data_IF_437842653873
#
_entry.id   IF_437842653873
#
_cell.length_a   1.000
_cell.length_b   1.000
_cell.length_c   1.000
_cell.angle_alpha   90.00
_cell.angle_beta   90.00
_cell.angle_gamma   90.00
#
_symmetry.space_group_name_H-M   'P 1'
#
loop_
_entity.id
_entity.type
_entity.pdbx_description
1 polymer ?
#
# COMPACT_ATOMS: atom_id res chain seq x y z
N UNK A 1 22.93 -35.98 -2.59
CA UNK A 1 22.10 -36.75 -3.07
C UNK A 1 21.11 -36.31 -1.86
N UNK A 2 20.03 -34.99 -2.75
CA UNK A 2 18.78 -34.65 -1.91
C UNK A 2 17.57 -35.61 -2.82
N UNK A 3 16.44 -36.04 -2.06
CA UNK A 3 15.53 -36.25 -2.86
C UNK A 3 14.37 -35.77 -2.62
N UNK A 4 13.97 -34.58 -3.35
CA UNK A 4 12.40 -33.94 -3.07
C UNK A 4 11.46 -34.73 -3.58
N UNK A 5 10.43 -34.83 -2.36
CA UNK A 5 9.05 -35.91 -2.69
C UNK A 5 8.07 -34.40 -3.21
N UNK A 6 7.68 -34.30 -4.40
CA UNK A 6 6.40 -33.80 -4.53
C UNK A 6 5.02 -34.37 -3.75
N UNK A 7 4.75 -33.54 -3.36
CA UNK A 7 3.19 -33.90 -2.36
C UNK A 7 2.33 -33.20 -3.53
N UNK A 8 1.95 -34.27 -4.44
CA UNK A 8 0.18 -34.11 -4.65
C UNK A 8 -0.77 -33.64 -3.75
N UNK A 9 -1.32 -32.77 -3.59
CA UNK A 9 -2.16 -32.26 -2.63
C UNK A 9 -3.65 -32.44 -3.95
N UNK A 10 -4.75 -33.09 -4.68
CA UNK A 10 -5.45 -33.08 -5.34
C UNK A 10 -6.26 -33.47 -4.13
N UNK A 11 -7.20 -32.33 -3.64
CA UNK A 11 -8.19 -32.57 -3.11
C UNK A 11 -9.52 -32.04 -4.33
N UNK A 12 -10.55 -33.31 -4.12
CA UNK A 12 -11.62 -33.14 -5.29
C UNK A 12 -12.39 -31.81 -4.63
N UNK A 13 -12.84 -30.08 -5.45
CA UNK A 13 -13.41 -29.66 -5.17
C UNK A 13 -14.60 -30.33 -5.29
N UNK A 14 -15.63 -30.41 -4.16
CA UNK A 14 -16.81 -30.75 -4.26
C UNK A 14 -17.63 -29.24 -4.43
N UNK A 15 -18.65 -29.24 -5.38
CA UNK A 15 -19.22 -28.26 -5.89
C UNK A 15 -20.51 -27.81 -4.89
N UNK A 16 -20.00 -26.85 -4.01
CA UNK A 16 -20.95 -26.50 -2.97
C UNK A 16 -21.82 -26.06 -3.47
N UNK A 17 -23.21 -26.61 -2.78
CA UNK A 17 -24.37 -26.06 -3.06
C UNK A 17 -24.40 -24.75 -3.61
N UNK A 18 -24.74 -23.81 -4.80
CA UNK A 18 -24.92 -22.48 -5.06
C UNK A 18 -26.25 -21.87 -4.33
N UNK A 19 -26.20 -21.32 -2.97
CA UNK A 19 -26.65 -21.20 -2.04
C UNK A 19 -28.06 -20.22 -2.72
N UNK A 20 -29.28 -19.63 -2.15
CA UNK A 20 -30.49 -19.52 -2.62
C UNK A 20 -29.90 -18.41 -3.56
N UNK A 21 -30.61 -18.25 -4.71
CA UNK A 21 -30.43 -17.39 -5.25
C UNK A 21 -31.48 -15.29 -4.62
N UNK A 22 -30.28 -15.50 -3.97
CA UNK A 22 -30.70 -14.30 -2.58
C UNK A 22 -31.30 -12.88 -3.44
N UNK A 23 -32.97 -12.60 -3.59
CA UNK A 23 -33.58 -11.81 -4.01
C UNK A 23 -32.83 -10.41 -4.63
N UNK A 24 -33.08 -10.03 -5.51
CA UNK A 24 -31.66 -8.91 -6.15
C UNK A 24 -32.53 -7.48 -5.30
N UNK A 25 -33.76 -7.37 -4.87
CA UNK A 25 -33.94 -6.39 -4.35
C UNK A 25 -33.85 -6.11 -2.82
N UNK A 26 -32.95 -7.00 -2.19
CA UNK A 26 -32.32 -6.61 -1.05
C UNK A 26 -31.11 -6.24 -0.65
N UNK A 27 -29.97 -6.93 -1.69
CA UNK A 27 -28.82 -6.74 -2.70
C UNK A 27 -28.55 -4.66 -2.55
N UNK A 28 -30.06 -4.20 -2.82
CA UNK A 28 -29.87 -2.74 -3.13
C UNK A 28 -29.47 -2.08 -1.67
N UNK A 29 -28.28 -1.76 -1.77
CA UNK A 29 -27.56 -1.16 -0.24
C UNK A 29 -28.01 0.53 -1.50
N UNK A 30 -28.54 1.32 -0.69
CA UNK A 30 -29.12 2.68 -0.53
C UNK A 30 -28.60 3.48 -1.88
N UNK A 31 -29.02 4.60 -2.50
CA UNK A 31 -28.55 5.31 -3.10
C UNK A 31 -27.70 6.30 -2.43
N UNK A 32 -27.41 5.75 -1.52
CA UNK A 32 -26.11 6.79 -0.43
C UNK A 32 -24.87 5.82 0.00
N UNK A 33 -23.43 6.43 0.37
CA UNK A 33 -22.27 6.19 0.49
C UNK A 33 -22.59 5.40 1.73
N UNK A 34 -21.75 3.98 1.97
CA UNK A 34 -22.10 3.54 3.27
C UNK A 34 -21.35 4.12 4.49
N UNK A 35 -20.18 5.39 4.16
CA UNK A 35 -19.41 5.74 4.81
C UNK A 35 -20.14 7.26 5.09
N UNK A 36 -20.24 7.92 4.19
CA UNK A 36 -20.70 9.47 4.96
C UNK A 36 -21.90 9.64 4.56
N UNK A 37 -22.61 8.87 4.11
CA UNK A 37 -24.40 9.07 3.74
C UNK A 37 -24.34 9.90 3.19
N UNK A 38 -23.89 10.40 2.38
CA UNK A 38 -23.98 11.11 0.72
C UNK A 38 -24.43 10.63 -0.66
N UNK A 39 -25.70 10.91 -0.95
CA UNK A 39 -26.40 10.19 -2.31
C UNK A 39 -25.41 10.42 -3.43
N UNK A 40 -25.31 8.66 -3.83
CA UNK A 40 -24.35 8.83 -4.89
C UNK A 40 -25.62 8.68 -6.12
N UNK A 41 -27.04 9.24 -6.28
CA UNK A 41 -27.47 9.12 -7.40
C UNK A 41 -26.89 9.79 -8.45
N UNK A 42 -26.50 9.12 -9.60
CA UNK A 42 -26.54 9.61 -10.96
C UNK A 42 -27.54 10.75 -11.40
N UNK A 43 -27.03 12.31 -10.81
CA UNK A 43 -27.23 13.63 -11.59
C UNK A 43 -27.08 14.05 -12.79
N UNK A 44 -28.05 14.21 -13.34
CA UNK A 44 -27.58 14.86 -14.66
C UNK A 44 -27.15 16.44 -14.65
N UNK A 45 -27.21 16.86 -13.00
CA UNK A 45 -26.83 18.43 -12.97
C UNK A 45 -25.75 18.44 -12.28
N UNK A 46 -24.86 19.19 -12.58
CA UNK A 46 -23.48 19.41 -12.21
C UNK A 46 -23.67 19.61 -10.51
N UNK A 47 -22.97 19.32 -9.63
CA UNK A 47 -21.35 18.62 -9.57
C UNK A 47 -21.40 17.15 -9.87
N UNK A 48 -21.49 16.45 -11.43
CA UNK A 48 -21.36 15.18 -11.42
C UNK A 48 -20.92 14.53 -10.40
N UNK A 49 -21.34 13.68 -9.50
CA UNK A 49 -20.30 12.51 -9.04
C UNK A 49 -20.25 11.58 -9.72
N UNK A 50 -19.32 11.07 -10.27
CA UNK A 50 -18.74 9.83 -10.99
C UNK A 50 -18.18 9.17 -9.69
N UNK A 51 -19.64 8.76 -9.20
CA UNK A 51 -19.20 7.31 -7.89
C UNK A 51 -18.98 6.26 -9.13
N UNK A 52 -17.70 5.60 -8.98
CA UNK A 52 -17.19 4.36 -9.34
C UNK A 52 -17.95 3.54 -8.33
N UNK A 53 -19.01 2.89 -8.90
CA UNK A 53 -20.14 1.66 -8.06
C UNK A 53 -19.08 0.57 -7.61
N UNK A 54 -18.56 0.82 -6.93
CA UNK A 54 -18.10 -0.34 -6.37
C UNK A 54 -18.45 -0.36 -4.86
N UNK A 55 -19.17 -2.32 -5.69
CA UNK A 55 -19.75 -2.62 -4.28
C UNK A 55 -18.96 -3.07 -2.90
N UNK A 56 -19.37 -2.42 -1.97
CA UNK A 56 -18.61 -2.10 -0.57
C UNK A 56 -19.56 -2.99 0.31
N UNK A 57 -18.63 -3.79 1.55
CA UNK A 57 -19.46 -4.07 2.68
C UNK A 57 -18.47 -3.77 3.91
N UNK A 58 -19.35 -3.10 4.72
CA UNK A 58 -18.18 -3.07 6.15
C UNK A 58 -18.82 -3.13 7.18
N UNK A 59 -18.44 -3.56 7.97
CA UNK A 59 -18.77 -3.71 9.57
C UNK A 59 -18.49 -2.32 10.02
N UNK A 60 -19.81 -1.94 11.00
CA UNK A 60 -20.26 -0.48 11.50
C UNK A 60 -20.57 -1.04 12.63
N UNK A 61 -19.61 -0.23 13.77
CA UNK A 61 -20.17 -0.01 14.99
C UNK A 61 -20.96 0.92 15.49
N UNK A 62 -22.38 0.32 15.96
CA UNK A 62 -22.94 0.64 16.78
C UNK A 62 -23.08 1.39 17.91
N UNK A 63 -23.76 2.80 18.66
CA UNK A 63 -23.67 3.22 19.95
C UNK A 63 -23.40 1.99 20.93
N UNK A 64 -24.15 1.29 20.82
CA UNK A 64 -24.44 -0.04 21.78
C UNK A 64 -23.23 -0.68 22.23
N UNK A 65 -22.08 -0.45 20.78
CA UNK A 65 -21.11 -1.67 20.79
C UNK A 65 -21.13 -3.13 19.97
N UNK A 66 -22.71 -2.71 19.38
CA UNK A 66 -23.15 -4.28 18.21
C UNK A 66 -22.10 -3.32 16.99
N UNK A 67 -22.23 -4.48 15.93
CA UNK A 67 -21.76 -4.65 14.67
C UNK A 67 -23.13 -4.74 13.85
N UNK A 68 -23.10 -3.90 12.46
CA UNK A 68 -24.32 -4.15 11.88
C UNK A 68 -22.94 -4.01 10.31
N UNK A 69 -23.63 -5.61 9.30
CA UNK A 69 -22.66 -5.56 8.12
C UNK A 69 -23.38 -4.39 7.17
N UNK A 70 -23.30 -3.15 6.51
CA UNK A 70 -23.69 -2.63 5.48
C UNK A 70 -22.57 -3.02 4.65
N UNK A 71 -24.05 -3.13 3.46
CA UNK A 71 -23.70 -3.60 2.28
C UNK A 71 -24.29 -2.09 1.03
N UNK A 72 -23.96 -2.04 0.35
CA UNK A 72 -24.11 -1.00 -0.63
C UNK A 72 -22.69 -0.26 -1.49
N UNK A 73 -22.62 1.12 -1.75
CA UNK A 73 -21.83 1.69 -2.36
C UNK A 73 -21.15 2.51 -1.68
N UNK A 74 -19.41 3.09 -1.76
CA UNK A 74 -18.84 4.05 -1.49
C UNK A 74 -18.41 4.82 -2.18
N UNK A 75 -18.43 6.66 -1.83
CA UNK A 75 -18.25 7.11 -3.44
C UNK A 75 -17.02 7.35 -2.96
N UNK A 76 -16.49 8.15 -4.54
CA UNK A 76 -14.77 8.36 -4.36
C UNK A 76 -14.16 9.20 -3.46
N UNK A 77 -14.89 10.02 -2.79
CA UNK A 77 -13.88 10.76 -1.40
C UNK A 77 -13.75 9.52 -0.14
N UNK A 78 -14.67 8.55 -0.18
CA UNK A 78 -14.04 7.32 0.94
C UNK A 78 -13.91 6.37 0.23
N UNK A 79 -13.07 6.72 -0.60
CA UNK A 79 -12.51 5.52 -1.08
C UNK A 79 -11.17 6.24 -1.75
N UNK A 80 -10.98 7.13 -1.14
CA UNK A 80 -9.40 7.82 -1.46
C UNK A 80 -8.77 6.43 -0.29
N UNK A 81 -7.15 6.49 -0.54
CA UNK A 81 -6.36 6.13 0.56
C UNK A 81 -5.27 7.43 0.68
N UNK A 82 -4.33 7.72 1.33
CA UNK A 82 -3.21 8.68 1.57
C UNK A 82 -2.31 7.58 0.85
N UNK A 83 -1.19 8.41 0.08
CA UNK A 83 -0.36 7.65 -0.95
C UNK A 83 0.87 7.69 0.28
N UNK A 84 1.70 6.81 0.70
CA UNK A 84 2.93 6.64 1.50
C UNK A 84 3.52 7.36 1.35
N UNK A 85 4.57 7.96 0.26
CA UNK A 85 4.95 8.74 -0.89
C UNK A 85 4.88 10.05 -0.62
N UNK A 86 3.84 10.66 -1.11
CA UNK A 86 3.92 12.00 -1.48
C UNK A 86 2.42 12.44 -0.13
N UNK A 87 2.31 12.03 0.38
CA UNK A 87 0.93 12.00 1.26
C UNK A 87 -0.48 12.86 0.82
N UNK A 88 -0.49 12.34 -0.50
CA UNK A 88 -1.80 12.93 -0.75
C UNK A 88 -3.00 11.96 -0.95
N UNK A 89 -3.98 12.58 -0.78
CA UNK A 89 -5.30 11.07 -1.49
C UNK A 89 -5.08 11.01 -2.63
N UNK A 90 -5.53 9.31 -2.90
CA UNK A 90 -5.63 8.76 -4.50
C UNK A 90 -6.34 7.91 -4.08
N UNK A 91 -7.32 7.88 -5.62
CA UNK A 91 -7.98 6.64 -5.62
C UNK A 91 -7.00 5.54 -6.53
N UNK A 92 -5.95 6.40 -7.52
CA UNK A 92 -5.27 4.82 -7.78
C UNK A 92 -4.09 4.59 -7.32
N UNK A 93 -4.12 3.24 -6.79
CA UNK A 93 -2.74 2.98 -5.52
C UNK A 93 -2.22 1.59 -5.95
N UNK A 94 -1.01 1.19 -6.00
CA UNK A 94 -0.66 -0.09 -5.82
C UNK A 94 -0.14 -0.39 -4.50
N UNK A 95 -0.38 -1.62 -3.71
CA UNK A 95 0.20 -2.19 -2.91
C UNK A 95 1.41 -2.99 -2.95
N UNK A 96 2.40 -2.24 -2.03
CA UNK A 96 3.98 -2.67 -2.54
C UNK A 96 3.59 -3.89 -1.06
N UNK A 97 3.92 -4.85 -1.85
CA UNK A 97 3.39 -6.46 -0.63
C UNK A 97 4.79 -7.18 -0.20
N UNK A 98 6.24 -5.92 -0.48
CA UNK A 98 7.37 -6.24 0.14
C UNK A 98 7.41 -5.51 1.52
N UNK A 99 6.74 -4.07 1.84
CA UNK A 99 6.87 -2.94 2.70
C UNK A 99 5.39 -3.23 3.43
N UNK A 100 4.39 -3.53 3.12
CA UNK A 100 3.03 -2.86 3.01
C UNK A 100 2.32 -1.70 2.97
N UNK A 101 3.17 -1.15 2.12
CA UNK A 101 2.88 0.37 1.71
C UNK A 101 1.81 0.43 0.55
N UNK A 102 1.60 1.53 0.78
CA UNK A 102 0.16 2.47 -0.45
C UNK A 102 1.02 3.60 -1.12
N UNK A 103 1.24 3.59 -2.73
CA UNK A 103 1.67 3.96 -3.51
C UNK A 103 0.69 4.71 -4.33
N UNK A 104 0.59 6.11 -4.79
CA UNK A 104 -0.19 6.00 -5.99
C UNK A 104 0.10 6.00 -7.07
N UNK A 105 -0.15 5.80 -8.22
CA UNK A 105 0.35 5.45 -9.57
C UNK A 105 1.86 6.48 -10.09
N UNK A 106 1.68 7.80 -9.43
CA UNK A 106 2.86 8.35 -9.81
C UNK A 106 4.23 8.12 -9.14
N UNK A 107 3.74 8.18 -8.11
CA UNK A 107 4.72 7.55 -6.84
C UNK A 107 5.55 5.46 -6.97
N UNK A 108 4.67 5.28 -7.61
CA UNK A 108 4.85 3.29 -7.94
C UNK A 108 5.68 3.50 -8.94
N UNK A 109 5.80 4.44 -9.74
CA UNK A 109 6.85 4.48 -11.24
C UNK A 109 7.93 5.34 -11.15
N UNK A 110 8.17 5.98 -9.86
CA UNK A 110 9.84 6.60 -9.61
C UNK A 110 9.65 6.96 -7.80
N UNK A 111 10.17 5.07 -7.64
CA UNK A 111 10.47 5.16 -5.88
C UNK A 111 11.43 5.51 -5.58
N UNK A 112 12.45 6.17 -6.79
CA UNK A 112 13.72 6.59 -6.69
C UNK A 112 13.29 8.34 -6.40
N UNK A 113 12.17 9.06 -7.00
CA UNK A 113 12.50 10.42 -7.10
C UNK A 113 11.70 11.41 -5.89
N UNK A 114 11.38 10.48 -4.89
CA UNK A 114 10.26 10.62 -3.39
C UNK A 114 11.34 10.62 -2.37
N UNK A 115 12.73 10.78 -2.75
CA UNK A 115 13.36 11.47 -1.52
C UNK A 115 13.70 10.22 -0.58
N UNK A 116 13.54 9.52 -1.04
CA UNK A 116 13.98 8.58 0.20
C UNK A 116 14.72 6.98 -0.06
N UNK A 117 16.02 6.87 0.12
CA UNK A 117 16.92 5.84 -0.29
C UNK A 117 16.49 4.55 0.58
N UNK A 118 16.84 3.57 -0.21
CA UNK A 118 17.24 1.78 0.92
C UNK A 118 18.65 2.25 1.10
N UNK A 119 18.87 1.61 2.42
CA UNK A 119 19.91 1.67 3.11
C UNK A 119 19.86 0.11 2.96
N UNK A 120 20.97 -0.65 2.02
CA UNK A 120 20.87 -1.88 2.47
C UNK A 120 21.57 -2.80 3.76
N UNK A 121 22.05 -1.59 4.19
CA UNK A 121 23.23 -2.27 5.63
C UNK A 121 22.42 -1.99 6.69
N UNK A 122 21.13 -0.91 6.93
CA UNK A 122 20.44 -1.13 7.98
C UNK A 122 18.84 -1.37 7.51
N UNK A 123 18.75 -1.61 6.05
CA UNK A 123 17.35 -2.53 5.97
C UNK A 123 15.99 -1.08 5.80
N UNK A 124 16.91 -0.02 5.88
CA UNK A 124 15.79 1.35 6.34
C UNK A 124 15.89 2.25 5.42
N UNK A 125 14.46 2.89 4.85
CA UNK A 125 14.44 4.38 4.09
C UNK A 125 14.94 5.24 5.05
N UNK A 126 16.08 5.79 4.22
CA UNK A 126 16.37 7.38 4.91
C UNK A 126 16.74 8.57 3.67
N UNK A 127 16.32 9.51 4.25
CA UNK A 127 16.15 10.98 3.34
C UNK A 127 17.26 10.72 2.30
N UNK A 128 16.88 11.27 0.69
CA UNK A 128 18.11 11.15 -0.07
C UNK A 128 19.21 12.52 0.49
N UNK A 129 18.94 13.18 1.10
CA UNK A 129 19.22 14.47 1.73
C UNK A 129 20.79 13.69 2.26
N UNK A 130 20.23 12.87 3.25
CA UNK A 130 20.88 12.47 4.26
C UNK A 130 21.80 10.57 3.92
N UNK A 131 21.42 10.23 2.47
CA UNK A 131 22.41 9.67 1.59
C UNK A 131 23.87 10.11 1.48
N UNK A 132 24.84 9.10 1.93
CA UNK A 132 26.29 9.32 1.06
C UNK A 132 26.64 8.63 0.22
N UNK A 133 27.14 8.09 -1.04
CA UNK A 133 27.30 7.31 -1.85
C UNK A 133 28.42 6.72 -1.40
N UNK A 134 28.85 5.52 -0.83
CA UNK A 134 29.44 4.67 -0.01
C UNK A 134 29.38 3.23 -1.25
N UNK A 135 30.62 3.49 -1.87
CA UNK A 135 31.32 2.26 -3.21
C UNK A 135 30.02 2.32 -4.59
N UNK A 136 29.08 3.20 -4.39
CA UNK A 136 27.70 3.03 -5.61
C UNK A 136 27.10 2.58 -5.10
N UNK A 137 26.91 2.31 -3.77
CA UNK A 137 25.61 1.99 -2.68
C UNK A 137 24.84 3.39 -1.69
N UNK A 138 23.86 3.58 -2.14
CA UNK A 138 23.44 4.38 -0.72
C UNK A 138 23.29 3.96 0.79
N UNK A 139 24.40 4.68 1.16
CA UNK A 139 24.02 4.66 2.95
C UNK A 139 23.61 5.54 3.52
N UNK A 140 22.53 5.60 4.78
CA UNK A 140 22.60 6.23 5.23
C UNK A 140 23.23 7.18 6.57
N UNK A 141 23.37 8.37 6.35
CA UNK A 141 24.29 9.55 7.34
C UNK A 141 24.90 8.43 8.41
N UNK A 142 23.64 7.75 9.37
CA UNK A 142 23.71 7.10 10.72
C UNK A 142 24.89 5.73 10.49
N UNK A 143 24.11 4.85 9.31
CA UNK A 143 24.99 4.01 8.68
C UNK A 143 26.76 4.67 7.91
N UNK A 144 27.04 5.27 7.74
CA UNK A 144 28.17 5.73 7.41
C UNK A 144 28.93 5.89 8.70
N UNK A 145 28.56 6.82 9.80
CA UNK A 145 29.01 7.14 10.45
C UNK A 145 29.14 6.05 11.40
N UNK A 146 28.05 4.97 11.82
CA UNK A 146 28.73 3.57 12.71
C UNK A 146 29.59 3.00 11.89
N UNK A 147 29.69 3.22 10.19
CA UNK A 147 30.86 2.06 9.63
C UNK A 147 32.06 2.84 9.85
N UNK A 148 31.96 4.02 10.13
CA UNK A 148 33.64 4.91 10.18
C UNK A 148 34.07 4.71 11.52
N UNK A 149 33.11 4.67 12.49
CA UNK A 149 33.35 4.72 14.66
C UNK A 149 33.65 3.00 14.27
N UNK A 150 33.21 2.13 13.66
CA UNK A 150 33.82 0.77 13.60
C UNK A 150 35.00 0.37 12.50
N UNK A 151 35.32 1.04 11.66
CA UNK A 151 36.46 1.19 11.15
C UNK A 151 36.12 0.02 9.95
N UNK A 152 34.71 -0.14 9.87
CA UNK A 152 33.91 -0.87 8.55
C UNK A 152 33.89 -0.11 7.20
N UNK A 153 34.24 1.38 7.21
CA UNK A 153 33.56 2.84 6.05
C UNK A 153 34.99 3.29 6.44
N UNK A 154 35.66 3.72 5.35
CA UNK A 154 36.63 4.99 4.91
C UNK A 154 36.21 6.06 4.44
N UNK A 155 36.42 7.48 4.51
CA UNK A 155 36.10 8.21 3.62
C UNK A 155 37.94 8.73 3.13
N UNK A 156 37.55 8.52 1.65
CA UNK A 156 39.21 9.10 0.54
C UNK A 156 39.23 10.60 0.65
N UNK A 157 39.94 11.09 1.67
CA UNK A 157 40.55 12.39 1.45
C UNK A 157 40.76 13.07 0.58
N UNK A 158 40.76 12.48 -0.81
CA UNK A 158 41.04 12.92 -1.91
C UNK A 158 40.04 13.51 -2.75
N UNK A 159 38.51 12.88 -2.23
CA UNK A 159 37.40 12.86 -3.28
C UNK A 159 36.30 12.88 -2.63
N UNK A 160 36.62 13.09 -1.23
CA UNK A 160 35.62 12.94 -0.14
C UNK A 160 33.97 11.96 -0.45
N UNK A 161 34.77 10.67 -0.92
CA UNK A 161 33.74 9.64 -1.30
C UNK A 161 34.33 8.84 -0.02
N UNK A 162 33.08 7.98 0.17
CA UNK A 162 33.21 6.63 1.44
C UNK A 162 33.42 5.27 0.56
N UNK A 163 34.02 4.58 1.27
CA UNK A 163 34.20 3.13 0.79
C UNK A 163 34.34 2.17 1.94
N UNK A 164 33.99 0.96 1.41
CA UNK A 164 33.97 -0.40 2.19
C UNK A 164 35.00 -0.64 2.40
N UNK A 165 35.70 -1.01 3.82
CA UNK A 165 37.05 -1.77 3.89
C UNK A 165 36.98 -3.33 3.91
N UNK A 166 37.19 -3.85 3.11
CA UNK A 166 37.12 -5.77 2.72
C UNK A 166 37.24 -6.19 4.19
#
# INVERSE_FOLDING_TARGET
MARYIFGQYSHPLSPEPIGPIMDSEKWLGGTHCIECNRDTKHTSEPPFLFVNRIPASQDFELPDGSFEVRNGWMCWECQQVECDGCKKLTLDYLIDNSMGRIFCSDCSNHPDQFGLMYCDVCSMLAPKKEAQDVSNDPVCKDCVRIGTEDGRIFEDPNSGFFFWRD
#
